data_IF_018235149678
#
_entry.id   IF_018235149678
#
_cell.length_a   1.000
_cell.length_b   1.000
_cell.length_c   1.000
_cell.angle_alpha   90.00
_cell.angle_beta   90.00
_cell.angle_gamma   90.00
#
_symmetry.space_group_name_H-M   'P 1'
#
loop_
_entity.id
_entity.type
_entity.pdbx_description
1 polymer ?
#
# COMPACT_ATOMS: atom_id res chain seq x y z
N UNK A 1 -7.64 -11.07 25.31
CA UNK A 1 -7.98 -12.17 24.14
C UNK A 1 -7.29 -12.14 23.06
N UNK A 2 -5.79 -12.60 23.67
CA UNK A 2 -4.93 -12.88 22.81
C UNK A 2 -5.96 -14.43 21.41
N UNK A 3 -6.13 -14.02 19.97
CA UNK A 3 -6.61 -15.35 19.38
C UNK A 3 -5.97 -15.21 17.64
N UNK A 4 -4.48 -15.91 18.06
CA UNK A 4 -3.86 -16.09 17.13
C UNK A 4 -4.77 -17.28 16.19
N UNK A 5 -5.83 -17.80 16.64
CA UNK A 5 -6.88 -18.17 16.14
C UNK A 5 -7.73 -18.44 14.90
N UNK A 6 -8.00 -17.07 15.32
CA UNK A 6 -8.95 -16.25 14.77
C UNK A 6 -8.23 -15.95 13.27
N UNK A 7 -6.45 -15.19 13.27
CA UNK A 7 -5.95 -15.38 12.02
C UNK A 7 -5.18 -16.39 11.19
N UNK A 8 -5.53 -17.98 12.12
CA UNK A 8 -5.34 -18.90 11.95
C UNK A 8 -6.38 -19.58 10.91
N UNK A 9 -7.51 -19.68 10.92
CA UNK A 9 -8.95 -19.58 10.69
C UNK A 9 -9.31 -19.33 9.39
N UNK A 10 -9.26 -17.65 9.62
CA UNK A 10 -9.77 -17.15 8.52
C UNK A 10 -8.90 -16.70 7.33
N UNK A 11 -7.52 -16.97 7.63
CA UNK A 11 -6.48 -16.58 6.77
C UNK A 11 -5.43 -17.75 6.46
N UNK A 12 -5.51 -18.83 7.20
CA UNK A 12 -4.43 -19.98 7.46
C UNK A 12 -3.21 -19.42 7.88
N UNK A 13 -3.00 -18.13 8.59
CA UNK A 13 -1.86 -17.39 8.26
C UNK A 13 -0.50 -17.95 9.06
N UNK A 14 -0.38 -19.02 9.73
CA UNK A 14 0.24 -20.24 9.95
C UNK A 14 1.26 -20.67 9.14
N UNK A 15 0.74 -21.05 7.72
CA UNK A 15 1.33 -21.46 6.43
C UNK A 15 1.71 -20.39 5.64
N UNK A 16 1.56 -19.32 5.70
CA UNK A 16 2.09 -17.70 5.14
C UNK A 16 3.65 -17.55 5.00
N UNK A 17 4.32 -17.53 3.75
CA UNK A 17 5.34 -17.14 3.75
C UNK A 17 6.18 -16.50 4.47
N UNK A 18 5.28 -15.60 5.08
CA UNK A 18 6.29 -14.02 5.82
C UNK A 18 6.10 -14.85 7.63
N UNK A 19 5.46 -15.22 7.76
CA UNK A 19 5.11 -16.28 9.19
C UNK A 19 6.48 -17.33 9.35
N UNK A 20 6.57 -18.17 8.40
CA UNK A 20 7.61 -19.17 8.33
C UNK A 20 8.80 -18.40 8.37
N UNK A 21 9.31 -17.24 7.47
CA UNK A 21 10.25 -16.26 7.54
C UNK A 21 10.71 -16.01 9.07
N UNK A 22 9.38 -15.77 9.88
CA UNK A 22 9.55 -14.84 10.93
C UNK A 22 9.99 -16.07 12.34
N UNK A 23 9.16 -17.39 11.97
CA UNK A 23 9.74 -19.03 13.05
C UNK A 23 11.62 -19.12 12.68
N UNK A 24 11.58 -18.94 11.31
CA UNK A 24 13.35 -19.28 11.02
C UNK A 24 14.15 -18.14 11.38
N UNK A 25 13.71 -16.88 11.77
CA UNK A 25 14.58 -15.73 12.21
C UNK A 25 14.65 -16.20 13.49
N UNK A 26 13.12 -16.32 14.16
CA UNK A 26 13.49 -16.53 15.88
C UNK A 26 14.11 -17.64 15.88
N UNK A 27 14.48 -18.67 15.24
CA UNK A 27 15.11 -19.86 15.79
C UNK A 27 17.11 -19.44 15.65
N UNK A 28 16.99 -18.56 14.32
CA UNK A 28 18.34 -18.37 13.84
C UNK A 28 19.07 -17.07 15.27
N UNK A 29 18.23 -16.51 15.80
CA UNK A 29 18.30 -15.35 16.84
C UNK A 29 18.52 -15.67 18.48
N UNK A 30 18.19 -17.25 18.66
CA UNK A 30 17.52 -18.07 19.72
C UNK A 30 18.66 -19.01 20.00
N UNK A 31 19.38 -19.57 19.00
CA UNK A 31 19.49 -20.65 18.74
C UNK A 31 18.63 -22.29 19.37
N UNK A 32 17.56 -21.48 19.54
CA UNK A 32 16.41 -22.47 19.61
C UNK A 32 15.36 -23.10 19.09
N UNK A 33 15.36 -24.91 18.80
CA UNK A 33 14.26 -25.21 18.41
C UNK A 33 12.34 -24.54 18.05
N UNK A 34 12.53 -23.47 17.39
CA UNK A 34 10.88 -22.88 17.56
C UNK A 34 10.10 -23.82 17.13
N UNK A 35 8.98 -23.58 18.09
CA UNK A 35 7.38 -24.75 18.10
C UNK A 35 7.44 -24.46 16.94
N UNK A 36 6.43 -25.60 16.02
CA UNK A 36 6.02 -25.34 14.62
C UNK A 36 4.40 -25.30 15.10
N UNK A 37 3.68 -25.46 16.48
CA UNK A 37 2.63 -24.97 16.72
C UNK A 37 1.72 -23.69 15.99
N UNK A 38 0.93 -24.20 14.92
CA UNK A 38 0.09 -22.97 14.89
C UNK A 38 0.08 -21.39 15.18
N UNK A 39 -0.29 -21.60 16.62
CA UNK A 39 -0.26 -20.30 17.27
C UNK A 39 1.15 -19.44 17.70
N UNK A 40 2.20 -20.43 18.40
CA UNK A 40 3.61 -20.08 18.21
C UNK A 40 3.69 -19.12 17.44
N UNK A 41 3.85 -19.94 15.89
CA UNK A 41 4.11 -19.49 14.64
C UNK A 41 3.68 -18.21 14.38
N UNK A 42 2.40 -17.75 14.60
CA UNK A 42 1.66 -16.52 14.42
C UNK A 42 1.89 -15.73 15.18
N UNK A 43 2.30 -15.90 16.22
CA UNK A 43 2.77 -14.74 17.45
C UNK A 43 4.12 -14.46 17.61
N UNK A 44 5.06 -15.52 16.54
CA UNK A 44 6.22 -14.73 16.25
C UNK A 44 6.63 -13.73 15.09
N UNK A 45 5.30 -14.21 14.48
CA UNK A 45 5.20 -13.10 13.38
C UNK A 45 4.64 -11.87 13.77
N UNK A 46 3.98 -11.63 14.50
CA UNK A 46 3.19 -10.60 15.39
C UNK A 46 3.62 -9.82 15.87
N UNK A 47 4.67 -10.47 17.26
CA UNK A 47 5.79 -10.16 17.64
C UNK A 47 7.11 -9.31 16.94
N UNK A 48 6.90 -10.05 15.56
CA UNK A 48 7.89 -9.54 14.72
C UNK A 48 7.06 -7.68 14.12
N UNK A 49 6.42 -7.90 13.72
CA UNK A 49 5.37 -6.83 13.55
C UNK A 49 5.75 -5.51 14.36
N UNK A 50 5.26 -5.79 15.80
CA UNK A 50 5.35 -5.36 17.13
C UNK A 50 6.81 -4.98 17.13
N UNK A 51 7.80 -5.34 16.88
CA UNK A 51 9.12 -4.83 16.98
C UNK A 51 9.74 -3.85 15.63
N UNK A 52 8.71 -3.90 14.28
CA UNK A 52 8.90 -3.07 13.54
C UNK A 52 8.23 -1.64 13.93
N UNK A 53 7.29 -1.65 14.54
CA UNK A 53 6.43 -0.66 14.91
C UNK A 53 6.82 0.49 16.04
N UNK A 54 7.36 -0.38 17.33
CA UNK A 54 7.57 -0.60 18.65
C UNK A 54 9.28 -1.01 19.18
N UNK A 55 10.29 -1.01 18.07
CA UNK A 55 11.61 -1.53 18.27
C UNK A 55 12.10 -1.08 19.39
N UNK A 56 12.83 -2.56 20.18
CA UNK A 56 13.69 -1.98 21.68
C UNK A 56 14.91 -1.19 21.28
N UNK A 57 14.85 -0.36 22.45
CA UNK A 57 15.93 0.79 22.84
C UNK A 57 17.18 0.41 22.46
N UNK A 58 18.66 1.08 21.65
CA UNK A 58 19.24 0.25 21.23
C UNK A 58 20.26 1.76 20.87
N UNK A 59 22.07 1.20 21.29
CA UNK A 59 22.39 2.41 20.30
C UNK A 59 22.03 3.72 21.34
N UNK A 60 21.90 3.56 22.51
CA UNK A 60 21.70 4.65 23.28
C UNK A 60 21.11 6.15 22.49
N UNK A 61 19.88 5.61 21.77
CA UNK A 61 19.12 6.52 21.08
C UNK A 61 19.87 7.10 19.66
N UNK A 62 21.07 7.03 19.19
CA UNK A 62 21.72 7.66 18.41
C UNK A 62 20.85 7.40 16.95
N UNK A 63 19.80 6.44 16.78
CA UNK A 63 19.40 5.78 15.88
C UNK A 63 18.33 6.08 15.98
N UNK A 64 17.20 6.73 15.12
CA UNK A 64 15.78 6.60 15.40
C UNK A 64 15.11 5.16 14.48
N UNK A 65 15.09 3.79 15.23
CA UNK A 65 14.78 2.79 14.69
C UNK A 65 13.34 2.60 13.73
N UNK A 66 12.92 3.29 14.98
CA UNK A 66 11.39 3.37 15.02
C UNK A 66 10.78 4.11 12.89
N UNK A 67 11.28 5.03 13.04
CA UNK A 67 11.38 5.91 11.56
C UNK A 67 11.79 4.85 10.65
N UNK A 68 13.15 4.66 10.83
CA UNK A 68 14.10 3.40 10.05
C UNK A 68 12.70 2.19 9.45
N UNK A 69 12.31 1.89 10.20
CA UNK A 69 11.64 0.42 10.34
C UNK A 69 10.45 0.79 9.63
N UNK A 70 9.73 2.02 9.37
CA UNK A 70 8.45 2.27 9.09
C UNK A 70 9.06 2.43 7.78
N UNK A 71 10.10 3.45 7.55
CA UNK A 71 10.21 3.83 6.02
C UNK A 71 10.37 2.53 4.83
N UNK A 72 11.42 1.59 5.68
CA UNK A 72 11.21 0.52 5.13
C UNK A 72 10.37 -0.29 4.39
N UNK A 73 9.62 -0.31 5.60
CA UNK A 73 8.20 -1.03 5.58
C UNK A 73 6.95 -0.14 4.15
N UNK A 74 7.26 0.95 4.43
CA UNK A 74 6.36 1.68 3.44
C UNK A 74 7.06 1.69 2.17
N UNK A 75 8.14 1.54 1.92
CA UNK A 75 8.74 1.49 0.89
C UNK A 75 8.69 0.03 0.06
N UNK A 76 7.99 -0.48 0.56
CA UNK A 76 7.94 -2.47 0.62
C UNK A 76 6.63 -2.37 0.07
N UNK A 77 5.67 -1.79 1.03
CA UNK A 77 4.37 -1.40 0.81
C UNK A 77 4.27 -0.79 -0.57
N UNK A 78 4.53 0.54 -1.07
CA UNK A 78 4.60 1.22 -2.09
C UNK A 78 4.74 0.13 -3.51
N UNK A 79 6.36 -0.31 -3.34
CA UNK A 79 6.26 -1.06 -4.37
C UNK A 79 5.69 -2.09 -4.49
N UNK A 80 4.59 -2.97 -3.79
CA UNK A 80 4.19 -3.90 -4.18
C UNK A 80 2.07 -3.35 -4.20
N UNK A 81 1.86 -2.15 -3.70
CA UNK A 81 0.27 -2.58 -3.66
C UNK A 81 -0.09 -0.54 -4.41
N UNK A 82 0.76 0.01 -4.88
CA UNK A 82 0.17 1.24 -5.31
C UNK A 82 0.45 0.80 -7.22
N UNK A 83 -0.65 1.25 -7.65
CA UNK A 83 -0.82 0.97 -9.30
C UNK A 83 0.56 1.35 -9.84
N UNK A 84 1.35 0.59 -11.23
CA UNK A 84 2.15 0.94 -11.37
C UNK A 84 2.29 1.79 -12.51
N UNK A 85 2.93 2.92 -12.92
CA UNK A 85 2.57 3.85 -14.03
C UNK A 85 1.62 3.44 -15.40
N UNK A 86 2.51 2.56 -16.10
CA UNK A 86 1.90 2.00 -17.18
C UNK A 86 0.56 1.70 -17.01
N UNK A 87 0.14 0.90 -16.23
CA UNK A 87 -1.53 0.39 -15.79
C UNK A 87 -1.96 2.11 -15.53
N UNK A 88 -1.62 2.95 -14.40
CA UNK A 88 -2.05 3.91 -14.43
C UNK A 88 -2.22 4.58 -15.15
N UNK A 89 -1.71 5.15 -16.27
CA UNK A 89 -1.85 5.64 -17.68
C UNK A 89 -3.08 4.78 -18.59
N UNK A 90 -2.90 3.90 -18.36
CA UNK A 90 -4.24 2.85 -19.14
C UNK A 90 -5.52 3.03 -18.78
N UNK A 91 -5.53 3.02 -17.25
CA UNK A 91 -6.85 3.48 -17.05
C UNK A 91 -7.10 4.40 -16.94
N UNK A 92 -6.11 5.64 -17.03
CA UNK A 92 -6.72 6.54 -16.77
C UNK A 92 -7.58 7.30 -18.23
N UNK A 93 -6.41 6.61 -19.39
CA UNK A 93 -6.96 6.85 -20.72
C UNK A 93 -7.93 5.89 -21.03
N UNK A 94 -8.23 5.14 -20.22
CA UNK A 94 -9.91 4.17 -20.95
C UNK A 94 -10.87 5.64 -20.01
N UNK A 95 -10.79 5.35 -18.88
CA UNK A 95 -11.27 6.67 -18.21
C UNK A 95 -12.04 8.09 -19.09
N UNK A 96 -10.94 8.71 -19.56
CA UNK A 96 -10.86 10.28 -20.54
C UNK A 96 -11.51 9.58 -21.95
N UNK A 97 -11.57 8.84 -22.58
CA UNK A 97 -12.04 8.09 -23.35
C UNK A 97 -13.39 8.32 -23.22
N UNK A 98 -14.03 6.67 -22.25
CA UNK A 98 -15.36 6.81 -21.48
C UNK A 98 -15.92 8.24 -21.37
N UNK A 99 -15.23 8.87 -20.48
CA UNK A 99 -15.68 10.78 -20.74
C UNK A 99 -16.38 11.02 -21.68
N UNK A 100 -15.26 11.26 -22.79
CA UNK A 100 -15.32 11.40 -24.02
C UNK A 100 -16.81 11.34 -24.69
N UNK A 101 -16.96 9.89 -24.57
CA UNK A 101 -18.16 9.14 -25.05
C UNK A 101 -19.41 9.91 -24.38
N UNK A 102 -19.41 9.53 -23.19
CA UNK A 102 -20.49 10.21 -22.36
C UNK A 102 -21.17 11.93 -22.79
N UNK A 103 -20.09 12.76 -23.14
CA UNK A 103 -20.14 14.23 -23.27
C UNK A 103 -20.24 13.97 -24.96
N UNK A 104 -20.51 13.52 -25.67
CA UNK A 104 -21.09 13.31 -27.15
C UNK A 104 -20.35 13.37 -28.05
N UNK A 105 -18.26 13.57 -27.53
CA UNK A 105 -17.19 14.06 -28.42
C UNK A 105 -17.17 12.49 -29.49
N UNK A 106 -17.50 11.06 -28.97
CA UNK A 106 -17.27 9.95 -29.61
C UNK A 106 -15.99 9.33 -29.17
N UNK A 107 -15.25 8.60 -30.21
CA UNK A 107 -14.30 7.66 -29.52
C UNK A 107 -13.41 8.76 -30.28
N UNK A 108 -12.60 9.30 -28.91
CA UNK A 108 -11.15 9.90 -29.25
C UNK A 108 -10.72 9.04 -28.85
N UNK A 109 -9.70 8.59 -29.85
CA UNK A 109 -8.07 7.90 -29.94
C UNK A 109 -7.24 8.71 -28.96
N UNK A 110 -6.31 8.00 -28.47
CA UNK A 110 -4.98 9.12 -28.17
C UNK A 110 -4.31 8.11 -28.72
N UNK A 111 -3.08 8.69 -29.87
CA UNK A 111 -2.07 8.05 -30.13
C UNK A 111 -1.13 6.75 -29.45
N UNK A 112 -0.91 6.00 -29.53
CA UNK A 112 0.52 5.33 -28.94
C UNK A 112 1.72 6.20 -28.72
N UNK A 113 2.23 7.14 -29.46
CA UNK A 113 3.10 7.39 -29.52
C UNK A 113 3.16 9.06 -28.08
N UNK A 114 1.89 9.52 -28.30
CA UNK A 114 1.62 10.19 -26.63
C UNK A 114 1.14 9.45 -25.83
N UNK A 115 0.32 8.41 -25.93
CA UNK A 115 0.69 7.31 -24.25
C UNK A 115 1.40 6.76 -23.71
N UNK A 116 2.94 6.84 -24.84
CA UNK A 116 4.30 6.13 -24.71
C UNK A 116 5.06 7.00 -23.88
N UNK A 117 4.81 8.93 -24.19
CA UNK A 117 5.39 9.62 -23.62
C UNK A 117 5.06 10.19 -22.16
N UNK A 118 3.51 10.40 -22.38
CA UNK A 118 3.09 10.37 -20.97
C UNK A 118 3.33 9.18 -19.83
N UNK A 119 3.49 7.79 -20.48
CA UNK A 119 3.77 6.90 -19.09
C UNK A 119 5.91 6.55 -19.14
N UNK A 120 6.28 6.79 -19.90
CA UNK A 120 7.72 7.32 -19.60
C UNK A 120 8.01 8.71 -18.52
N UNK A 121 6.93 9.56 -18.61
CA UNK A 121 7.65 11.07 -17.90
C UNK A 121 7.18 10.88 -16.31
N UNK A 122 5.28 10.09 -16.43
CA UNK A 122 5.15 9.30 -15.12
C UNK A 122 6.30 8.55 -14.41
N UNK A 123 6.46 7.39 -15.04
CA UNK A 123 7.27 6.46 -14.43
C UNK A 123 8.77 7.15 -14.14
N UNK A 124 9.19 8.39 -14.65
CA UNK A 124 10.58 9.32 -14.35
C UNK A 124 10.31 10.24 -12.90
N UNK A 125 9.33 10.31 -12.78
CA UNK A 125 8.22 10.90 -11.72
C UNK A 125 8.27 10.37 -10.95
N UNK A 126 7.50 9.34 -10.86
CA UNK A 126 7.54 7.82 -9.80
C UNK A 126 8.76 7.63 -9.26
N UNK A 127 9.80 7.26 -10.03
CA UNK A 127 11.11 7.58 -9.65
C UNK A 127 11.59 8.67 -9.06
N UNK A 128 11.27 9.27 -8.66
CA UNK A 128 11.78 10.73 -7.84
C UNK A 128 12.35 11.74 -8.51
N UNK A 129 12.36 12.07 -9.87
CA UNK A 129 12.21 13.14 -10.42
C UNK A 129 11.12 14.51 -10.46
N UNK A 130 11.70 15.88 -10.41
CA UNK A 130 10.82 16.60 -10.35
C UNK A 130 9.91 16.64 -11.38
N UNK A 131 8.83 16.63 -11.88
CA UNK A 131 7.47 16.80 -12.76
C UNK A 131 7.84 18.51 -13.46
N UNK A 132 7.94 19.09 -13.28
CA UNK A 132 8.43 20.59 -13.62
C UNK A 132 9.06 20.31 -14.78
N UNK A 133 10.33 19.76 -14.78
CA UNK A 133 11.21 19.06 -15.64
C UNK A 133 11.06 18.34 -16.94
N UNK A 134 10.14 17.14 -16.21
CA UNK A 134 9.94 16.48 -17.53
C UNK A 134 9.19 16.63 -17.81
N UNK A 135 7.96 17.53 -18.13
CA UNK A 135 6.76 18.06 -18.32
C UNK A 135 6.84 19.16 -19.30
N UNK A 136 8.67 19.77 -19.72
CA UNK A 136 8.55 20.68 -20.38
C UNK A 136 8.47 20.91 -21.80
N UNK A 137 8.29 19.81 -22.81
CA UNK A 137 8.04 19.75 -23.96
C UNK A 137 6.59 19.00 -24.17
N UNK A 138 5.82 18.93 -22.66
CA UNK A 138 4.65 18.37 -22.93
C UNK A 138 3.90 19.74 -23.70
N UNK A 139 2.34 19.00 -24.50
CA UNK A 139 1.29 20.35 -24.70
C UNK A 139 0.39 20.35 -23.35
N UNK A 140 -0.19 21.38 -23.33
CA UNK A 140 -1.47 21.31 -21.72
C UNK A 140 -2.18 19.82 -21.32
N UNK A 141 -2.53 19.61 -22.34
CA UNK A 141 -3.31 18.42 -22.68
C UNK A 141 -2.82 17.30 -21.79
N UNK A 142 -1.23 16.86 -22.41
CA UNK A 142 -0.55 15.80 -22.23
C UNK A 142 0.12 16.30 -20.86
N UNK A 143 0.29 17.73 -20.39
CA UNK A 143 0.72 17.99 -18.83
C UNK A 143 -0.97 17.51 -18.10
N UNK A 144 -1.90 17.79 -18.06
CA UNK A 144 -2.85 17.70 -17.51
C UNK A 144 -2.99 16.36 -16.95
N UNK A 145 -2.72 15.30 -18.66
CA UNK A 145 -3.06 14.09 -18.16
C UNK A 145 -2.27 13.00 -17.56
N UNK A 146 -1.26 14.38 -17.47
CA UNK A 146 0.00 13.16 -16.46
C UNK A 146 0.03 13.68 -15.27
N UNK A 147 -0.41 14.88 -14.89
CA UNK A 147 -0.39 15.42 -13.66
C UNK A 147 -1.57 14.71 -12.75
N UNK A 148 -2.55 14.60 -13.32
CA UNK A 148 -3.62 13.41 -12.95
C UNK A 148 -3.13 12.11 -12.88
N UNK A 149 -2.67 11.77 -13.72
CA UNK A 149 -2.19 11.03 -13.62
C UNK A 149 -1.10 10.14 -11.97
N UNK A 150 -0.40 11.65 -12.28
CA UNK A 150 0.76 11.17 -10.34
C UNK A 150 -0.08 11.52 -9.24
N UNK A 151 -1.29 12.67 -9.65
CA UNK A 151 -1.61 12.68 -8.51
C UNK A 151 -2.52 12.08 -7.89
N UNK A 152 -3.39 10.93 -8.49
CA UNK A 152 -3.80 9.54 -8.44
C UNK A 152 -2.92 8.66 -7.75
N UNK A 153 -1.70 8.53 -8.42
CA UNK A 153 -0.56 7.82 -7.09
C UNK A 153 -0.51 8.04 -6.08
N UNK A 154 -0.18 9.34 -6.48
CA UNK A 154 0.58 10.29 -5.11
C UNK A 154 -0.41 9.97 -3.47
N UNK A 155 -2.35 10.19 -4.27
CA UNK A 155 -3.17 9.61 -2.98
C UNK A 155 -3.20 8.55 -2.64
N UNK A 156 -3.01 7.54 -3.76
CA UNK A 156 -2.75 5.88 -2.75
C UNK A 156 -1.58 5.90 -1.99
N UNK A 157 -0.69 6.25 -2.37
CA UNK A 157 0.70 6.65 -1.49
C UNK A 157 0.22 7.24 0.03
N UNK A 158 -0.56 8.39 -0.20
CA UNK A 158 -0.90 9.05 0.95
C UNK A 158 -2.03 8.30 1.94
N UNK A 159 -2.45 8.00 1.01
CA UNK A 159 -4.00 6.50 1.82
C UNK A 159 -3.76 5.47 2.50
N UNK A 160 -2.28 5.07 1.78
CA UNK A 160 -1.98 3.98 2.42
C UNK A 160 -0.77 4.26 3.55
N UNK A 161 -0.21 5.64 3.76
CA UNK A 161 0.84 6.03 4.58
C UNK A 161 0.15 6.18 5.88
N UNK A 162 -0.92 6.58 5.58
CA UNK A 162 -2.02 7.38 6.99
C UNK A 162 -2.13 6.43 7.76
N UNK A 163 -2.66 5.36 7.28
CA UNK A 163 -3.23 3.74 7.81
C UNK A 163 -1.64 2.91 8.52
N UNK A 164 -1.02 3.02 7.95
CA UNK A 164 0.84 2.47 8.33
C UNK A 164 1.38 3.49 9.66
N UNK A 165 1.04 4.80 9.53
CA UNK A 165 1.59 5.89 10.83
C UNK A 165 0.10 5.81 11.75
N UNK A 166 -0.92 5.71 11.29
CA UNK A 166 -1.78 5.20 12.48
C UNK A 166 -1.41 3.94 13.14
N UNK A 167 -1.08 2.57 12.54
CA UNK A 167 -1.26 1.88 13.49
C UNK A 167 0.11 1.76 13.97
N UNK A 168 1.04 1.96 13.86
CA UNK A 168 1.96 2.74 14.21
C UNK A 168 2.47 3.32 15.27
N UNK A 169 1.04 4.43 16.06
CA UNK A 169 1.49 5.80 16.76
C UNK A 169 1.21 4.89 17.88
N UNK A 170 1.22 6.06 18.82
CA UNK A 170 1.17 5.58 20.31
C UNK A 170 -0.93 5.86 20.67
N UNK A 171 -1.40 6.02 19.86
CA UNK A 171 -2.80 6.49 19.92
C UNK A 171 -3.44 5.14 19.60
N UNK A 172 -2.69 3.93 18.72
CA UNK A 172 -3.32 2.86 18.32
C UNK A 172 -3.04 1.69 19.39
N UNK A 173 -4.26 1.72 20.30
CA UNK A 173 -3.81 0.76 21.75
C UNK A 173 -4.28 -0.67 21.29
N UNK A 174 -4.57 -1.00 20.21
CA UNK A 174 -4.81 -2.03 19.85
C UNK A 174 -3.89 -3.01 19.74
N UNK A 175 -3.99 -4.64 20.72
CA UNK A 175 -3.60 -6.01 20.15
C UNK A 175 -2.61 -6.25 18.41
N UNK A 176 -1.78 -6.09 18.80
CA UNK A 176 -0.56 -6.45 17.36
C UNK A 176 -1.63 -7.48 16.14
N UNK A 177 -2.09 -8.57 16.47
CA UNK A 177 -3.56 -9.25 15.90
C UNK A 177 -4.62 -8.65 15.05
N UNK A 178 -4.89 -7.65 15.75
CA UNK A 178 -6.36 -6.71 15.30
C UNK A 178 -5.07 -5.57 14.68
N UNK A 179 -4.25 -5.34 14.57
CA UNK A 179 -3.43 -3.99 13.84
C UNK A 179 -2.93 -4.97 12.83
N UNK A 180 -2.54 -6.36 12.73
CA UNK A 180 -2.56 -7.23 11.65
C UNK A 180 -3.77 -7.13 10.11
N UNK A 181 -4.79 -7.76 11.00
CA UNK A 181 -6.43 -7.71 10.70
C UNK A 181 -6.87 -6.30 9.97
N UNK A 182 -6.22 -5.21 10.50
CA UNK A 182 -7.13 -3.84 10.03
C UNK A 182 -6.26 -3.93 8.65
N UNK A 183 -4.78 -4.00 8.99
CA UNK A 183 -4.25 -3.56 7.64
C UNK A 183 -4.22 -4.84 6.80
N UNK A 184 -4.35 -5.46 6.96
CA UNK A 184 -4.71 -6.84 5.82
C UNK A 184 -5.86 -6.65 5.25
N UNK A 185 -6.78 -6.18 5.53
CA UNK A 185 -8.38 -5.92 4.93
C UNK A 185 -7.95 -5.10 4.08
N UNK A 186 -7.35 -3.49 4.70
CA UNK A 186 -7.33 -2.31 3.91
C UNK A 186 -6.88 -2.52 2.94
N UNK A 187 -5.57 -3.49 3.02
CA UNK A 187 -5.12 -3.63 0.98
C UNK A 187 -5.22 -3.71 0.52
N UNK A 188 -6.92 -4.58 0.97
CA UNK A 188 -7.27 -5.60 -0.16
C UNK A 188 -8.92 -4.66 -0.69
N UNK A 189 -8.88 -3.67 0.16
CA UNK A 189 -10.28 -2.48 -0.36
C UNK A 189 -9.53 -1.88 -0.71
N UNK A 190 -10.47 -0.95 -2.18
CA UNK A 190 -10.45 0.79 -2.39
C UNK A 190 -11.08 1.51 -1.48
N UNK A 191 -11.02 2.80 -1.64
CA UNK A 191 -12.05 3.61 -1.50
C UNK A 191 -13.33 3.52 -1.38
N UNK A 192 -14.32 4.09 -0.42
CA UNK A 192 -15.63 3.42 -0.51
C UNK A 192 -16.88 4.22 -1.92
N UNK A 193 -17.31 2.86 -2.29
CA UNK A 193 -18.39 3.39 -3.12
C UNK A 193 -19.39 3.74 -2.64
N UNK A 194 -19.95 5.22 -3.28
CA UNK A 194 -21.28 5.56 -2.35
C UNK A 194 -22.83 4.96 -2.98
N UNK A 195 -21.80 4.59 -4.32
CA UNK A 195 -23.36 4.49 -4.92
C UNK A 195 -23.44 2.73 -4.95
N UNK A 196 -22.64 2.33 -4.48
CA UNK A 196 -22.78 0.63 -4.24
C UNK A 196 -22.75 0.35 -2.97
N UNK A 197 -22.37 1.71 -2.37
CA UNK A 197 -22.52 1.54 -0.49
C UNK A 197 -21.85 0.11 0.12
N UNK A 198 -20.10 -0.09 -0.45
CA UNK A 198 -19.30 -0.91 -0.52
C UNK A 198 -17.99 -0.39 -0.95
N UNK A 199 -17.10 -1.40 -0.50
CA UNK A 199 -16.04 -0.91 -0.71
C UNK A 199 -14.93 -2.11 -1.60
N UNK A 200 -15.32 -1.32 -2.74
CA UNK A 200 -14.60 -2.34 -3.92
C UNK A 200 -13.45 -3.24 -3.81
N UNK A 201 -13.12 -5.04 -3.73
CA UNK A 201 -11.89 -5.19 -3.60
C UNK A 201 -10.79 -5.05 -4.55
N UNK A 202 -9.74 -4.36 -4.37
CA UNK A 202 -8.24 -4.18 -5.09
C UNK A 202 -7.88 -5.35 -5.74
N UNK A 203 -7.17 -4.22 -7.10
CA UNK A 203 -6.51 -5.56 -7.72
C UNK A 203 -5.55 -4.39 -8.29
N UNK A 204 -4.13 -5.21 -8.92
CA UNK A 204 -3.34 -4.26 -9.81
C UNK A 204 -3.67 -3.14 -10.63
N UNK A 205 -4.80 -3.22 -10.84
CA UNK A 205 -5.36 -2.28 -11.83
C UNK A 205 -5.84 -1.21 -11.11
N UNK A 206 -6.49 -1.11 -9.81
CA UNK A 206 -7.21 -0.12 -9.18
C UNK A 206 -6.36 0.99 -8.85
N UNK A 207 -6.78 2.01 -9.73
CA UNK A 207 -6.42 3.26 -9.32
C UNK A 207 -7.05 4.42 -8.46
N UNK A 208 -7.93 3.68 -7.68
CA UNK A 208 -8.40 4.55 -6.28
C UNK A 208 -7.37 4.33 -5.39
N UNK A 209 -7.55 5.56 -4.31
CA UNK A 209 -7.19 5.64 -3.08
C UNK A 209 -7.35 4.04 -2.10
N UNK A 210 -7.05 4.05 -1.22
CA UNK A 210 -6.82 3.08 -0.22
C UNK A 210 -8.44 3.36 0.99
N UNK A 211 -8.97 2.74 1.74
CA UNK A 211 -10.49 3.36 2.75
C UNK A 211 -9.31 4.39 3.32
N UNK A 212 -10.65 5.40 3.32
CA UNK A 212 -10.45 6.25 4.45
C UNK A 212 -10.08 5.94 6.02
N UNK A 213 -9.24 6.25 6.69
CA UNK A 213 -8.85 6.37 8.11
C UNK A 213 -10.42 6.64 8.98
N UNK A 214 -11.32 5.87 9.83
CA UNK A 214 -11.79 6.64 10.69
C UNK A 214 -11.45 5.78 12.29
N UNK A 215 -10.59 6.77 12.57
CA UNK A 215 -9.80 6.49 14.22
C UNK A 215 -11.27 5.59 15.06
N UNK A 216 -12.43 6.65 14.88
CA UNK A 216 -13.71 6.28 15.69
C UNK A 216 -14.05 4.85 15.40
N UNK A 217 -14.26 4.23 14.51
CA UNK A 217 -14.69 3.29 13.95
C UNK A 217 -13.79 1.67 14.18
N UNK A 218 -12.37 2.44 14.79
CA UNK A 218 -11.56 1.04 14.76
C UNK A 218 -11.17 -0.11 15.97
#
# INVERSE_FOLDING_TARGET
MKNPEFLQKKYGLHNAPEVERAAQRKGRRTGEKVSQAPEVRIQNYLDRLGNIFNPPERDNGRVDRKERNLSLMKNFMHNNLIVKPGIATDEYLKYDQRLARERGHGDVKVPDETKNKITSAVETVASGADIRHQLQGFSNKEKQMAEEIIARMDEQTRSLDKWVDYLASDDALYPDWLKYWAMRSVIGLSSYDKDEKRFPIRNERTTNPFPDLNQQAL
#
